data_IF_234683519038
#
_entry.id   IF_234683519038
#
_cell.length_a   1.000
_cell.length_b   1.000
_cell.length_c   1.000
_cell.angle_alpha   90.00
_cell.angle_beta   90.00
_cell.angle_gamma   90.00
#
_symmetry.space_group_name_H-M   'P 1'
#
loop_
_entity.id
_entity.type
_entity.pdbx_description
1 polymer ?
#
# COMPACT_ATOMS: atom_id res chain seq x y z
N UNK A 1 -8.52 4.28 -0.61
CA UNK A 1 -7.17 4.83 -1.59
C UNK A 1 -8.38 5.89 -2.70
N UNK A 2 -9.42 6.15 -2.59
CA UNK A 2 -10.45 6.55 -3.87
C UNK A 2 -10.89 8.53 -3.25
N UNK A 3 -10.96 8.05 -2.35
CA UNK A 3 -10.83 9.41 -1.31
C UNK A 3 -9.24 9.87 -0.71
N UNK A 4 -8.99 11.21 -1.95
CA UNK A 4 -7.71 11.56 -1.85
C UNK A 4 -7.05 12.36 -0.50
N UNK A 5 -6.52 12.85 -0.11
CA UNK A 5 -5.97 13.51 0.82
C UNK A 5 -6.35 13.68 2.36
N UNK A 6 -6.73 11.85 2.90
CA UNK A 6 -7.34 11.55 4.07
C UNK A 6 -6.99 12.92 5.58
N UNK A 7 -5.12 12.93 5.28
CA UNK A 7 -4.64 13.65 6.41
C UNK A 7 -4.62 15.25 6.20
N UNK A 8 -4.98 15.91 7.08
CA UNK A 8 -4.66 17.40 6.81
C UNK A 8 -3.10 17.85 6.26
N UNK A 9 -2.89 18.53 5.78
CA UNK A 9 -1.92 19.46 5.50
C UNK A 9 -1.46 19.98 6.11
N UNK A 10 -0.03 19.79 7.19
CA UNK A 10 0.27 20.43 8.51
C UNK A 10 1.87 20.99 7.92
N UNK A 11 2.47 21.04 6.23
CA UNK A 11 3.57 21.34 6.35
C UNK A 11 3.62 22.73 5.67
N UNK A 12 2.56 23.74 5.33
CA UNK A 12 2.35 24.93 5.60
C UNK A 12 2.99 25.41 6.54
N UNK A 13 3.53 26.98 5.65
CA UNK A 13 4.48 27.49 6.81
C UNK A 13 3.67 28.54 7.30
N UNK A 14 3.72 28.25 8.91
CA UNK A 14 3.69 29.03 9.83
C UNK A 14 3.65 30.70 10.15
N UNK A 15 2.28 31.46 10.26
CA UNK A 15 2.64 32.60 10.23
C UNK A 15 3.03 33.51 11.84
N UNK A 16 3.21 33.05 12.98
CA UNK A 16 3.95 32.97 14.13
C UNK A 16 4.67 31.92 14.92
N UNK A 17 5.97 32.29 15.51
CA UNK A 17 5.86 31.38 16.38
C UNK A 17 5.35 30.31 17.31
N UNK A 18 4.64 30.89 17.87
CA UNK A 18 3.01 30.16 18.56
C UNK A 18 2.76 29.21 18.10
N UNK A 19 2.33 29.41 16.50
CA UNK A 19 1.83 28.83 15.40
C UNK A 19 2.91 27.53 14.72
N UNK A 20 3.81 27.83 14.60
CA UNK A 20 4.70 27.32 14.34
C UNK A 20 5.28 25.80 15.25
N UNK A 21 5.28 26.44 16.74
CA UNK A 21 5.36 25.32 17.69
C UNK A 21 4.16 24.28 18.00
N UNK A 22 2.86 24.77 17.51
CA UNK A 22 1.21 24.08 17.38
C UNK A 22 1.11 23.12 16.36
N UNK A 23 1.92 23.64 15.39
CA UNK A 23 1.76 22.75 14.03
C UNK A 23 3.15 21.71 14.31
N UNK A 24 4.05 22.04 14.56
CA UNK A 24 4.94 21.01 15.18
C UNK A 24 4.50 20.16 15.87
N UNK A 25 4.13 20.17 17.09
CA UNK A 25 3.32 19.59 17.97
C UNK A 25 2.41 18.74 17.38
N UNK A 26 1.08 18.97 16.13
CA UNK A 26 0.09 18.41 15.71
C UNK A 26 1.04 17.27 14.15
N UNK A 27 2.13 17.73 13.94
CA UNK A 27 3.36 16.93 13.14
C UNK A 27 3.51 15.53 13.96
N UNK A 28 4.22 15.89 14.97
CA UNK A 28 4.62 15.03 15.93
C UNK A 28 3.68 13.72 15.85
N UNK A 29 2.12 13.96 16.62
CA UNK A 29 1.16 13.51 16.89
C UNK A 29 0.73 12.63 16.04
N UNK A 30 0.48 13.55 14.40
CA UNK A 30 0.15 12.39 13.39
C UNK A 30 1.04 11.55 13.02
N UNK A 31 2.84 11.55 13.39
CA UNK A 31 3.27 10.83 12.85
C UNK A 31 3.60 9.48 13.57
N UNK A 32 2.87 10.08 15.05
CA UNK A 32 2.99 8.93 15.99
C UNK A 32 1.31 7.81 15.78
N UNK A 33 0.61 8.66 15.31
CA UNK A 33 -0.60 8.15 14.89
C UNK A 33 -0.38 7.11 13.98
N UNK A 34 -0.05 7.59 12.90
CA UNK A 34 0.62 6.59 11.39
C UNK A 34 1.48 5.51 11.97
N UNK A 35 2.26 5.17 12.89
CA UNK A 35 2.86 4.60 13.14
C UNK A 35 2.25 3.58 14.38
N UNK A 36 1.66 4.04 15.02
CA UNK A 36 0.29 2.76 15.99
C UNK A 36 -0.69 2.33 14.84
N UNK A 37 -1.48 2.65 13.62
CA UNK A 37 -1.71 2.37 13.05
C UNK A 37 -1.31 1.26 11.86
N UNK A 38 0.16 1.82 11.28
CA UNK A 38 0.65 0.59 10.88
C UNK A 38 0.76 -0.33 11.60
N UNK A 39 1.00 -0.76 13.10
CA UNK A 39 1.31 -1.80 13.75
C UNK A 39 2.73 -2.09 13.65
N UNK A 40 3.26 -3.36 14.08
CA UNK A 40 4.29 -4.08 13.26
C UNK A 40 4.17 -5.40 12.82
N UNK A 41 5.36 -5.76 12.70
CA UNK A 41 4.96 -7.39 12.01
C UNK A 41 4.75 -7.24 10.65
N UNK A 42 3.26 -8.30 10.47
CA UNK A 42 2.76 -8.52 9.40
C UNK A 42 1.88 -6.75 8.38
N UNK A 43 1.33 -6.35 10.00
CA UNK A 43 0.75 -5.38 9.80
C UNK A 43 1.65 -4.05 8.90
N UNK A 44 2.79 -3.94 9.79
CA UNK A 44 3.76 -2.77 9.18
C UNK A 44 3.95 -3.49 7.42
N UNK A 45 4.07 -4.21 7.01
CA UNK A 45 4.10 -4.54 5.58
C UNK A 45 3.31 -4.32 4.81
N UNK A 46 1.71 -4.46 5.18
CA UNK A 46 0.92 -3.68 4.55
C UNK A 46 1.24 -1.88 4.29
N UNK A 47 2.02 -1.44 5.30
CA UNK A 47 2.52 -0.15 5.01
C UNK A 47 1.60 0.79 5.18
N UNK A 48 1.61 2.05 4.23
CA UNK A 48 0.61 3.16 4.26
C UNK A 48 -0.93 2.75 3.91
N UNK A 49 -1.32 1.32 3.35
CA UNK A 49 -2.56 0.80 3.44
C UNK A 49 -3.02 0.84 4.48
N UNK A 50 -2.24 0.05 5.33
CA UNK A 50 -2.45 -0.47 6.98
C UNK A 50 -2.76 0.64 7.98
N UNK A 51 -1.99 2.10 7.44
CA UNK A 51 -2.12 3.32 8.48
C UNK A 51 -4.03 3.85 7.87
N UNK A 52 -3.85 3.93 6.38
CA UNK A 52 -5.70 4.29 5.98
C UNK A 52 -6.62 3.36 6.49
N UNK A 53 -5.75 1.93 6.48
CA UNK A 53 -7.00 0.82 7.13
C UNK A 53 -7.69 1.31 8.76
N UNK A 54 -6.62 1.42 9.77
CA UNK A 54 -6.25 2.05 10.64
C UNK A 54 -7.00 3.45 11.59
N UNK A 55 -6.53 4.03 10.36
CA UNK A 55 -7.19 5.94 10.39
C UNK A 55 -8.59 5.50 10.13
N UNK A 56 -9.51 4.99 9.22
CA UNK A 56 -10.68 4.92 9.36
C UNK A 56 -11.39 3.70 9.83
N UNK A 57 -10.69 2.76 10.59
CA UNK A 57 -11.09 1.66 11.58
C UNK A 57 -11.53 2.54 12.90
N UNK A 58 -10.70 3.60 13.44
CA UNK A 58 -10.37 4.67 14.56
C UNK A 58 -11.38 5.08 14.78
N UNK A 59 -11.59 5.95 13.60
CA UNK A 59 -12.35 7.10 13.43
C UNK A 59 -13.65 6.66 13.23
N UNK A 60 -14.05 5.57 12.98
CA UNK A 60 -15.62 4.79 12.84
C UNK A 60 -15.87 4.14 14.25
N UNK A 61 -14.88 3.80 15.09
CA UNK A 61 -15.06 3.16 16.34
C UNK A 61 -15.15 4.43 17.03
N UNK A 62 -15.11 5.64 16.94
CA UNK A 62 -14.98 6.64 17.79
C UNK A 62 -16.19 7.58 17.32
N UNK A 63 -17.00 7.15 16.54
CA UNK A 63 -18.72 7.13 16.34
C UNK A 63 -17.96 8.23 14.90
N UNK A 64 -16.90 8.73 14.39
CA UNK A 64 -16.35 9.31 12.99
C UNK A 64 -16.94 10.56 13.61
N UNK A 65 -16.26 11.24 14.89
CA UNK A 65 -16.62 13.20 15.06
C UNK A 65 -15.62 13.87 14.97
N UNK A 66 -15.80 15.18 14.57
CA UNK A 66 -15.11 16.33 14.33
C UNK A 66 -13.88 16.41 15.45
N UNK A 67 -13.70 16.54 16.29
CA UNK A 67 -13.35 16.60 17.38
C UNK A 67 -11.88 14.88 17.55
N UNK A 68 -12.28 13.93 16.62
CA UNK A 68 -11.46 13.12 16.54
C UNK A 68 -10.99 13.18 15.48
N UNK A 69 -11.25 13.90 14.38
CA UNK A 69 -10.53 13.68 13.30
C UNK A 69 -9.64 15.13 13.68
N UNK A 70 -9.77 16.34 13.82
CA UNK A 70 -9.07 17.20 14.31
C UNK A 70 -7.90 16.88 14.79
N UNK A 71 -7.94 16.33 16.06
CA UNK A 71 -7.11 15.60 17.12
C UNK A 71 -5.96 14.85 16.47
N UNK A 72 -6.54 14.10 15.44
CA UNK A 72 -5.56 13.22 15.10
C UNK A 72 -5.08 13.53 13.64
N UNK A 73 -5.53 14.56 13.14
CA UNK A 73 -4.74 15.23 11.61
C UNK A 73 -5.56 14.83 10.45
N UNK A 74 -6.82 14.22 10.89
CA UNK A 74 -7.66 13.25 9.67
C UNK A 74 -8.68 14.93 9.25
N UNK A 75 -8.81 14.68 7.76
CA UNK A 75 -9.95 15.23 7.61
C UNK A 75 -11.30 14.77 7.73
N UNK A 76 -11.75 15.81 8.32
CA UNK A 76 -13.61 15.33 8.74
C UNK A 76 -14.33 14.99 7.34
N UNK A 77 -14.32 15.99 6.85
CA UNK A 77 -14.90 15.17 5.40
C UNK A 77 -15.15 14.57 4.69
N UNK A 78 -13.91 14.21 4.46
CA UNK A 78 -12.71 12.61 3.86
C UNK A 78 -12.87 11.82 4.53
N UNK A 79 -13.57 11.73 5.70
CA UNK A 79 -13.94 10.88 6.76
C UNK A 79 -15.39 10.18 6.37
N UNK A 80 -16.06 11.13 6.49
CA UNK A 80 -17.90 11.34 6.08
C UNK A 80 -17.99 10.66 4.63
N UNK A 81 -16.95 11.19 3.94
CA UNK A 81 -17.10 10.61 2.44
C UNK A 81 -17.06 9.11 2.15
N UNK A 82 -15.61 8.85 2.84
CA UNK A 82 -15.32 7.04 2.96
C UNK A 82 -16.38 6.43 3.98
N UNK A 83 -16.75 6.72 4.79
CA UNK A 83 -18.17 6.39 5.38
C UNK A 83 -19.32 5.53 4.46
N UNK A 84 -19.60 6.62 3.36
CA UNK A 84 -20.56 7.07 2.66
C UNK A 84 -20.41 6.13 1.46
N UNK A 85 -19.09 5.98 0.92
CA UNK A 85 -17.97 5.21 0.26
C UNK A 85 -18.25 3.63 0.16
N UNK A 86 -17.83 3.65 1.55
CA UNK A 86 -17.95 1.94 2.27
C UNK A 86 -19.77 1.52 1.87
N UNK A 87 -20.48 1.95 2.15
CA UNK A 87 -21.75 1.61 2.05
C UNK A 87 -22.11 1.02 0.65
N UNK A 88 -21.78 2.17 -0.40
CA UNK A 88 -22.07 1.87 -1.37
C UNK A 88 -21.35 1.06 -1.94
N UNK A 89 -20.03 0.68 -2.02
CA UNK A 89 -19.22 -0.41 -2.35
C UNK A 89 -19.70 -2.12 -1.71
N UNK A 90 -20.21 -1.78 -0.10
CA UNK A 90 -20.95 -3.13 0.06
C UNK A 90 -21.85 -3.19 -0.54
N UNK A 91 -23.23 -1.79 -0.71
CA UNK A 91 -24.18 -2.88 -1.13
C UNK A 91 -24.02 -3.19 -2.94
N UNK A 92 -23.15 -2.78 -3.71
CA UNK A 92 -22.81 -3.03 -4.90
C UNK A 92 -21.77 -4.50 -5.13
N UNK A 93 -20.67 -4.91 -4.00
CA UNK A 93 -20.63 -6.29 -3.83
C UNK A 93 -21.13 -7.14 -3.41
N UNK A 94 -22.95 -6.91 -2.33
CA UNK A 94 -23.78 -7.89 -2.15
C UNK A 94 -24.77 -8.02 -3.46
N UNK A 95 -24.70 -6.90 -4.59
CA UNK A 95 -25.52 -6.59 -5.55
C UNK A 95 -24.70 -7.99 -6.76
N UNK A 96 -23.80 -8.05 -6.74
CA UNK A 96 -22.99 -9.19 -7.52
C UNK A 96 -22.84 -10.36 -6.65
N UNK A 97 -22.89 -10.80 -5.40
CA UNK A 97 -22.45 -11.54 -4.92
C UNK A 97 -23.45 -11.69 -3.39
N UNK A 98 -24.54 -11.97 -3.78
CA UNK A 98 -25.26 -12.01 -2.39
C UNK A 98 -24.99 -13.08 -1.16
N UNK A 99 -24.21 -13.92 -1.80
CA UNK A 99 -24.12 -15.01 -0.70
C UNK A 99 -22.67 -14.98 0.08
N UNK A 100 -21.96 -13.53 -0.16
CA UNK A 100 -20.97 -12.41 0.49
C UNK A 100 -21.24 -12.28 1.88
N UNK A 101 -23.31 -11.67 2.03
CA UNK A 101 -23.27 -11.05 3.24
C UNK A 101 -22.62 -9.78 3.80
N UNK A 102 -21.79 -8.99 3.03
CA UNK A 102 -21.54 -7.97 3.51
C UNK A 102 -21.80 -7.20 3.90
N UNK A 103 -21.46 -6.70 5.18
CA UNK A 103 -22.31 -5.24 5.70
C UNK A 103 -20.80 -4.33 6.19
N UNK A 104 -21.02 -3.15 6.22
CA UNK A 104 -20.33 -2.25 7.26
C UNK A 104 -20.52 -2.32 8.41
N UNK A 105 -19.49 -3.00 9.27
CA UNK A 105 -19.61 -3.30 10.45
C UNK A 105 -18.72 -1.54 11.50
N UNK A 106 -19.05 -0.64 12.00
CA UNK A 106 -18.57 0.50 12.29
C UNK A 106 -17.28 0.47 13.61
N UNK A 107 -17.52 -1.05 13.99
CA UNK A 107 -16.13 -1.54 15.37
C UNK A 107 -15.82 -2.74 14.55
N UNK A 108 -15.38 -2.44 13.41
CA UNK A 108 -14.15 -3.92 13.08
C UNK A 108 -13.14 -3.60 13.97
N UNK A 109 -12.76 -4.98 13.86
CA UNK A 109 -11.23 -5.14 14.49
C UNK A 109 -10.73 -5.36 13.87
N UNK A 110 -9.00 -4.60 14.33
CA UNK A 110 -7.96 -4.68 13.34
C UNK A 110 -8.02 -6.16 12.67
N UNK A 111 -7.16 -6.18 10.94
CA UNK A 111 -6.87 -7.71 10.39
C UNK A 111 -6.05 -8.19 11.21
N UNK A 112 -6.38 -9.64 11.12
CA UNK A 112 -5.27 -11.05 11.43
C UNK A 112 -3.90 -10.46 10.73
N UNK A 113 -2.74 -10.93 11.27
CA UNK A 113 -1.57 -11.15 10.22
C UNK A 113 -1.78 -12.44 8.55
N UNK A 114 -3.31 -12.85 8.81
CA UNK A 114 -3.51 -13.80 7.64
C UNK A 114 -4.32 -12.46 6.58
N UNK A 115 -4.91 -12.20 7.07
CA UNK A 115 -5.64 -11.24 6.74
C UNK A 115 -5.37 -10.62 5.88
N UNK A 116 -4.03 -9.35 7.14
CA UNK A 116 -3.16 -8.74 6.08
C UNK A 116 -2.10 -9.39 4.68
N UNK A 117 -2.10 -10.45 5.01
CA UNK A 117 -1.13 -11.25 3.75
C UNK A 117 -2.30 -11.06 2.62
N UNK A 118 -3.42 -11.73 2.71
CA UNK A 118 -4.25 -11.62 1.64
C UNK A 118 -4.81 -9.99 0.91
N UNK A 119 -4.69 -9.32 1.96
CA UNK A 119 -4.82 -8.08 1.63
C UNK A 119 -3.93 -7.24 0.86
N UNK A 120 -2.46 -7.80 1.13
CA UNK A 120 -1.18 -7.41 0.44
C UNK A 120 -1.10 -7.77 -1.04
N UNK A 121 -1.66 -9.36 -0.98
CA UNK A 121 -1.93 -9.55 -2.52
C UNK A 121 -2.67 -9.19 -3.38
N UNK A 122 -4.23 -8.99 -2.79
CA UNK A 122 -5.20 -8.43 -3.36
C UNK A 122 -4.88 -7.33 -3.94
N UNK A 123 -4.09 -6.40 -3.11
CA UNK A 123 -3.47 -4.95 -3.75
C UNK A 123 -1.97 -5.33 -4.99
N UNK A 124 -1.41 -5.80 -4.70
CA UNK A 124 -0.67 -6.54 -5.42
C UNK A 124 -1.52 -6.79 -7.04
N UNK A 125 -2.45 -7.90 -6.98
CA UNK A 125 -2.46 -7.91 -8.04
C UNK A 125 -3.55 -6.85 -8.89
N UNK A 126 -4.54 -5.90 -8.34
CA UNK A 126 -4.74 -4.79 -8.52
C UNK A 126 -4.20 -3.64 -8.70
N UNK A 127 -2.85 -3.37 -8.70
CA UNK A 127 -1.78 -2.37 -8.84
C UNK A 127 -0.53 -3.42 -9.26
N UNK A 128 -0.74 -4.32 -10.37
CA UNK A 128 0.65 -4.60 -10.73
C UNK A 128 1.66 -3.74 -12.04
N UNK A 129 1.12 -3.18 -12.28
CA UNK A 129 2.07 -1.81 -13.38
C UNK A 129 2.45 -1.22 -12.19
N UNK A 130 1.87 -1.08 -11.20
CA UNK A 130 2.81 0.14 -10.11
C UNK A 130 3.95 -0.78 -9.03
N UNK A 131 4.53 -1.72 -9.43
CA UNK A 131 5.40 -2.64 -9.17
C UNK A 131 6.90 -1.98 -8.69
N UNK A 132 7.65 -1.96 -7.88
CA UNK A 132 9.01 -1.07 -7.90
C UNK A 132 10.26 -1.88 -7.12
N UNK A 133 11.23 -2.67 -7.55
CA UNK A 133 12.32 -2.89 -7.02
C UNK A 133 13.24 -2.14 -6.18
N UNK A 134 13.31 -2.48 -5.12
CA UNK A 134 14.63 -1.19 -4.22
C UNK A 134 16.37 -2.02 -5.34
N UNK A 135 16.85 -0.81 -5.52
CA UNK A 135 18.20 -1.12 -6.24
C UNK A 135 19.30 -1.64 -4.98
N UNK A 136 20.25 -3.28 -5.01
CA UNK A 136 20.56 -3.46 -4.35
C UNK A 136 22.16 -2.55 -4.08
N UNK A 137 22.39 -2.07 -2.87
CA UNK A 137 23.82 -1.09 -2.98
C UNK A 137 24.88 -1.54 -4.14
N UNK A 138 25.16 -2.92 -4.03
CA UNK A 138 25.89 -3.51 -4.59
C UNK A 138 25.84 -3.27 -6.84
N UNK A 139 24.57 -2.44 -7.03
CA UNK A 139 23.94 -2.59 -8.41
C UNK A 139 24.40 -1.10 -8.43
N UNK A 140 24.83 -0.45 -7.70
CA UNK A 140 24.31 0.98 -7.24
C UNK A 140 25.59 2.04 -7.81
N UNK A 141 25.69 1.94 -9.21
CA UNK A 141 26.74 2.92 -10.26
C UNK A 141 26.71 4.30 -10.17
N UNK A 142 25.74 4.95 -9.83
CA UNK A 142 25.29 6.24 -9.93
C UNK A 142 24.59 6.19 -8.51
N UNK A 143 25.41 7.77 -7.66
CA UNK A 143 24.59 7.59 -6.41
C UNK A 143 23.38 8.52 -6.34
N UNK A 144 22.86 8.66 -7.60
CA UNK A 144 20.91 8.85 -7.34
C UNK A 144 20.61 7.89 -6.85
N UNK A 145 21.10 6.65 -7.03
CA UNK A 145 20.09 5.38 -7.06
C UNK A 145 19.88 5.35 -5.55
N UNK A 146 21.14 5.54 -4.66
CA UNK A 146 21.26 5.97 -2.98
C UNK A 146 19.84 5.64 -2.44
N UNK A 147 18.79 4.33 -2.08
CA UNK A 147 17.88 4.15 -1.27
C UNK A 147 16.92 4.62 -2.72
N UNK A 148 17.05 4.18 -4.10
CA UNK A 148 16.21 4.53 -4.78
C UNK A 148 15.28 2.73 -5.68
N UNK A 149 14.63 3.29 -6.03
CA UNK A 149 13.56 2.15 -6.79
C UNK A 149 13.18 2.00 -8.12
N UNK A 150 13.64 1.17 -8.67
CA UNK A 150 13.61 0.83 -10.60
C UNK A 150 11.96 0.56 -10.58
N UNK A 151 11.09 1.05 -11.26
CA UNK A 151 10.15 0.41 -11.98
C UNK A 151 9.74 0.37 -13.45
N UNK A 152 8.73 -0.60 -13.56
CA UNK A 152 8.38 -0.86 -14.66
C UNK A 152 8.48 0.05 -15.95
N UNK A 153 7.90 1.57 -15.18
CA UNK A 153 7.49 2.33 -16.45
C UNK A 153 8.10 3.97 -16.51
N UNK A 154 9.26 3.28 -15.72
CA UNK A 154 10.64 4.31 -15.27
C UNK A 154 11.93 4.24 -15.04
N UNK A 155 12.56 4.85 -15.88
CA UNK A 155 14.04 4.65 -15.60
C UNK A 155 15.16 5.31 -15.10
N UNK A 156 14.24 6.29 -14.51
CA UNK A 156 14.53 7.10 -13.41
C UNK A 156 14.60 6.68 -11.98
N UNK A 157 15.23 7.09 -10.95
CA UNK A 157 14.78 6.33 -9.73
C UNK A 157 13.67 6.95 -8.95
N UNK A 158 13.08 6.06 -8.39
CA UNK A 158 11.95 6.56 -7.56
C UNK A 158 12.21 6.25 -6.08
N UNK A 159 11.34 6.65 -5.01
CA UNK A 159 11.88 6.75 -3.74
C UNK A 159 10.37 6.98 -2.81
N UNK A 160 10.64 6.11 -2.17
CA UNK A 160 9.62 5.84 -1.21
C UNK A 160 9.23 7.49 -0.32
N UNK A 161 8.02 7.58 -0.24
CA UNK A 161 7.95 9.76 0.47
C UNK A 161 8.32 9.01 1.66
N UNK A 162 8.57 10.45 2.47
CA UNK A 162 9.70 10.37 4.00
C UNK A 162 8.22 10.03 4.60
N UNK A 163 7.02 10.95 4.28
CA UNK A 163 5.73 9.91 5.61
C UNK A 163 5.38 8.94 4.94
N UNK A 164 5.71 8.03 4.74
CA UNK A 164 5.25 6.34 4.36
C UNK A 164 5.90 5.60 6.01
N UNK A 165 5.21 4.69 6.02
CA UNK A 165 5.60 3.96 7.27
C UNK A 165 6.71 2.62 6.88
N UNK A 166 6.79 2.65 5.35
CA UNK A 166 7.87 1.91 4.99
C UNK A 166 9.49 2.68 5.11
N UNK A 167 9.43 3.65 4.94
CA UNK A 167 10.31 5.02 4.90
C UNK A 167 11.88 4.10 5.09
N UNK A 168 11.67 3.72 6.08
CA UNK A 168 13.23 2.99 6.81
C UNK A 168 13.32 1.72 6.73
N UNK A 169 12.54 0.83 6.36
CA UNK A 169 12.27 -0.83 5.80
C UNK A 169 12.90 -0.65 5.17
N UNK A 170 12.81 0.20 3.64
CA UNK A 170 13.69 -0.06 2.49
C UNK A 170 13.08 -1.77 2.02
N UNK A 171 11.39 -2.06 1.96
CA UNK A 171 11.60 -3.60 1.85
C UNK A 171 11.96 -3.73 0.15
N UNK A 172 12.54 -4.86 -0.14
CA UNK A 172 12.92 -5.05 -1.40
C UNK A 172 12.14 -5.03 -2.78
N UNK A 173 10.72 -5.67 -2.47
CA UNK A 173 9.65 -5.21 -3.49
C UNK A 173 8.67 -4.40 -3.02
N UNK A 174 8.39 -3.36 -4.03
CA UNK A 174 6.98 -2.28 -3.28
C UNK A 174 5.79 -2.73 -4.62
N UNK A 175 4.61 -2.04 -3.83
CA UNK A 175 3.88 -1.72 -4.74
C UNK A 175 3.23 -0.32 -3.83
N UNK A 176 3.23 0.65 -4.80
CA UNK A 176 2.57 1.82 -4.86
C UNK A 176 1.21 2.16 -5.79
N UNK A 177 0.42 3.25 -4.86
CA UNK A 177 -0.39 3.34 -5.45
C UNK A 177 -0.69 4.87 -6.53
N UNK A 178 -0.02 5.51 -6.28
CA UNK A 178 0.78 6.90 -7.48
C UNK A 178 2.37 7.30 -6.75
N UNK A 179 2.83 8.37 -7.89
CA UNK A 179 4.14 8.78 -8.15
C UNK A 179 4.15 10.16 -8.28
N UNK A 180 4.50 10.80 -7.61
CA UNK A 180 4.51 12.29 -7.17
C UNK A 180 5.89 12.93 -7.28
N UNK A 181 6.20 13.57 -8.25
CA UNK A 181 7.22 15.01 -8.89
C UNK A 181 7.11 15.74 -8.06
N UNK A 182 8.63 16.08 -6.72
CA UNK A 182 8.36 17.57 -6.01
C UNK A 182 10.04 18.03 -6.29
N UNK A 183 10.44 17.46 -5.63
CA UNK A 183 11.96 17.36 -5.81
C UNK A 183 12.62 16.28 -6.14
N UNK A 184 12.18 15.22 -5.81
CA UNK A 184 12.18 14.12 -6.77
C UNK A 184 11.03 12.61 -6.64
N UNK A 185 11.17 12.08 -7.63
CA UNK A 185 10.04 11.30 -7.89
C UNK A 185 9.73 10.42 -6.38
N UNK A 186 8.51 10.72 -5.67
CA UNK A 186 8.49 9.80 -4.90
C UNK A 186 6.82 8.75 -4.50
N UNK A 187 6.99 7.51 -4.34
CA UNK A 187 6.03 7.00 -4.40
C UNK A 187 5.15 7.19 -2.81
N UNK A 188 4.06 7.18 -3.37
CA UNK A 188 2.85 7.03 -2.06
C UNK A 188 1.76 6.02 -2.07
N UNK A 189 1.47 5.43 -0.82
CA UNK A 189 0.53 4.69 -0.64
C UNK A 189 1.53 3.07 -0.61
N UNK A 190 2.44 3.13 0.05
CA UNK A 190 3.43 1.80 -0.43
C UNK A 190 2.94 0.48 0.39
N UNK A 191 3.22 -0.71 -0.10
CA UNK A 191 3.13 -1.67 0.64
C UNK A 191 4.45 -3.01 -0.17
N UNK A 192 4.68 -3.28 1.06
CA UNK A 192 6.04 -4.15 0.68
C UNK A 192 5.24 -5.51 0.02
N UNK A 193 6.14 -6.23 -1.01
CA UNK A 193 5.60 -6.96 -1.69
C UNK A 193 6.48 -8.33 -1.69
N UNK A 194 6.09 -9.92 -1.43
CA UNK A 194 6.82 -10.88 -1.29
C UNK A 194 7.51 -11.16 -2.91
N UNK A 195 8.76 -11.57 -3.09
CA UNK A 195 9.42 -11.96 -4.35
C UNK A 195 8.34 -13.08 -5.28
N UNK A 196 8.07 -14.18 -4.50
CA UNK A 196 7.47 -15.51 -4.88
C UNK A 196 6.25 -14.85 -5.32
N UNK A 197 5.15 -13.88 -4.49
CA UNK A 197 4.24 -13.67 -5.28
C UNK A 197 4.19 -13.10 -6.42
N UNK A 198 4.91 -12.19 -6.91
CA UNK A 198 5.51 -11.41 -8.36
C UNK A 198 4.64 -12.47 -9.74
N UNK A 199 5.88 -13.99 -9.53
CA UNK A 199 5.35 -14.22 -10.75
C UNK A 199 3.56 -15.10 -10.76
N UNK A 200 3.32 -15.37 -9.43
CA UNK A 200 2.13 -15.95 -9.28
C UNK A 200 1.06 -15.22 -9.98
N UNK A 201 0.39 -13.41 -9.13
CA UNK A 201 -0.16 -12.93 -9.17
C UNK A 201 0.22 -11.83 -10.71
N UNK A 202 1.11 -11.56 -11.28
CA UNK A 202 1.87 -10.77 -12.22
C UNK A 202 2.17 -11.40 -13.57
N UNK A 203 1.55 -12.48 -14.03
CA UNK A 203 2.34 -13.35 -15.56
C UNK A 203 2.41 -12.39 -15.91
N UNK A 204 1.75 -11.31 -16.43
CA UNK A 204 2.17 -10.37 -17.64
C UNK A 204 3.45 -9.50 -17.27
N UNK A 205 3.29 -8.92 -16.34
CA UNK A 205 4.59 -8.50 -15.94
C UNK A 205 5.67 -8.58 -16.15
N UNK A 206 5.92 -9.73 -15.50
CA UNK A 206 7.01 -11.18 -15.20
C UNK A 206 7.78 -10.39 -17.01
N UNK A 207 7.33 -10.77 -17.80
CA UNK A 207 8.32 -10.47 -19.04
C UNK A 207 8.97 -9.42 -19.73
N UNK A 208 8.11 -8.32 -18.88
CA UNK A 208 8.76 -6.52 -19.67
C UNK A 208 10.03 -5.90 -18.83
N UNK A 209 10.13 -7.19 -17.51
CA UNK A 209 11.05 -6.58 -16.43
C UNK A 209 12.16 -7.52 -16.30
N UNK A 210 13.65 -7.46 -16.32
CA UNK A 210 14.78 -8.49 -16.29
C UNK A 210 15.36 -8.96 -14.85
N UNK A 211 14.19 -8.56 -14.04
CA UNK A 211 14.30 -9.05 -12.55
C UNK A 211 14.01 -10.63 -12.35
N UNK A 212 15.21 -11.27 -11.56
CA UNK A 212 15.69 -12.39 -11.16
C UNK A 212 14.39 -12.56 -10.01
N UNK A 213 13.72 -13.40 -10.41
CA UNK A 213 12.56 -13.90 -9.58
C UNK A 213 12.52 -15.27 -8.71
N UNK A 214 12.07 -15.88 -7.76
CA UNK A 214 12.36 -17.01 -7.42
C UNK A 214 11.37 -18.11 -8.31
N UNK A 215 11.78 -19.01 -9.19
CA UNK A 215 11.40 -20.34 -9.27
C UNK A 215 9.92 -20.36 -8.70
N UNK A 216 8.63 -20.70 -9.08
CA UNK A 216 7.28 -20.74 -8.69
C UNK A 216 6.21 -21.75 -9.69
N UNK A 217 5.66 -22.63 -8.89
CA UNK A 217 4.94 -23.84 -9.60
C UNK A 217 4.04 -23.17 -10.45
N UNK A 218 3.35 -23.57 -11.49
CA UNK A 218 2.79 -23.18 -12.08
C UNK A 218 2.51 -24.60 -13.54
N UNK A 219 0.81 -24.36 -14.10
CA UNK A 219 0.68 -25.29 -14.59
C UNK A 219 1.59 -24.71 -15.92
N UNK A 220 2.06 -26.27 -16.31
CA UNK A 220 2.57 -26.15 -17.65
C UNK A 220 2.36 -25.85 -18.92
N UNK A 221 2.90 -24.57 -19.37
CA UNK A 221 1.97 -24.05 -20.68
C UNK A 221 1.21 -24.77 -21.29
N UNK A 222 0.22 -24.33 -22.62
CA UNK A 222 -0.23 -25.30 -23.76
C UNK A 222 0.67 -25.75 -24.53
N UNK A 223 0.61 -26.86 -24.83
CA UNK A 223 1.56 -27.51 -26.17
C UNK A 223 1.80 -29.06 -26.33
N UNK A 224 2.76 -29.11 -27.16
CA UNK A 224 3.35 -30.40 -27.34
C UNK A 224 3.51 -31.21 -26.05
N UNK A 225 4.89 -30.32 -25.19
CA UNK A 225 5.83 -30.32 -24.39
C UNK A 225 4.81 -31.10 -22.99
N UNK A 226 4.14 -30.38 -22.49
CA UNK A 226 2.43 -30.64 -21.78
C UNK A 226 2.67 -31.80 -21.72
N UNK A 227 1.76 -31.78 -23.01
CA UNK A 227 1.49 -33.73 -23.23
C UNK A 227 2.75 -34.75 -22.95
N UNK A 228 3.99 -34.28 -23.53
CA UNK A 228 5.15 -35.33 -23.42
C UNK A 228 5.47 -35.66 -21.98
N UNK A 229 5.46 -34.27 -21.42
CA UNK A 229 5.54 -34.47 -19.75
C UNK A 229 4.64 -35.38 -18.81
N UNK A 230 3.21 -35.03 -19.75
CA UNK A 230 2.18 -35.88 -18.90
C UNK A 230 2.58 -37.23 -19.10
N UNK A 231 2.67 -37.47 -20.49
CA UNK A 231 2.77 -39.19 -20.57
C UNK A 231 4.10 -39.67 -20.28
N UNK A 232 4.74 -38.85 -19.58
CA UNK A 232 6.36 -39.81 -19.15
C UNK A 232 5.82 -39.56 -17.04
N UNK A 233 5.23 -38.90 -16.73
CA UNK A 233 4.44 -38.88 -15.60
C UNK A 233 3.23 -40.05 -15.17
N UNK A 234 2.76 -40.37 -16.48
CA UNK A 234 1.30 -40.71 -16.15
C UNK A 234 1.78 -42.80 -16.50
N UNK A 235 2.95 -42.97 -17.45
CA UNK A 235 3.02 -44.23 -17.51
C UNK A 235 4.71 -44.89 -17.23
#
# INVERSE_FOLDING_TARGET
MTVREIFEDLDRPAGSEDESSTLAQRRARLAQMRRLWAGQGASLQLGDLMVMLGAVGACEFAGCTPKFCEENGLRYKAMVEIRRLRGQLTNTVNAVSPEVGAFVDPKMTPPSAQQVVCLRQIVLAGLGDHLARHVQMEEILDPKWKNGYKTCLMDDPVFIHPSSALFKKLPEFVVYQEIMETSKMYMRGVSAVEANWIPQFLPHTFFRVAWQLPAVEKDYPDGLDRYKLFSKFFL
#
